data_IF_589735472616
#
_entry.id   IF_589735472616
#
_cell.length_a   1.000
_cell.length_b   1.000
_cell.length_c   1.000
_cell.angle_alpha   90.00
_cell.angle_beta   90.00
_cell.angle_gamma   90.00
#
_symmetry.space_group_name_H-M   'P 1'
#
loop_
_entity.id
_entity.type
_entity.pdbx_description
1 polymer ?
#
# COMPACT_ATOMS: atom_id res chain seq x y z
N UNK A 1 24.67 31.94 44.78
CA UNK A 1 23.54 31.01 43.96
C UNK A 1 24.21 30.78 42.80
N UNK A 2 25.20 29.84 42.68
CA UNK A 2 25.43 28.68 42.56
C UNK A 2 24.48 27.72 42.13
N UNK A 3 25.16 27.69 40.99
CA UNK A 3 25.17 26.09 39.72
C UNK A 3 23.98 25.58 39.92
N UNK A 4 23.77 25.33 38.47
CA UNK A 4 23.63 24.18 37.64
C UNK A 4 22.23 23.35 38.28
N UNK A 5 22.08 22.66 37.10
CA UNK A 5 22.33 21.72 35.67
C UNK A 5 20.86 20.79 35.09
N UNK A 6 21.15 21.12 33.93
CA UNK A 6 20.58 19.60 33.01
C UNK A 6 21.12 20.14 31.06
N UNK A 7 22.20 19.64 30.88
CA UNK A 7 22.50 18.92 30.13
C UNK A 7 21.59 17.25 29.60
N UNK A 8 21.46 17.21 28.63
CA UNK A 8 21.18 16.03 27.79
C UNK A 8 21.28 16.20 26.42
N UNK A 9 22.73 16.02 25.98
CA UNK A 9 22.92 15.58 24.54
C UNK A 9 21.70 14.59 24.05
N UNK A 10 21.76 14.81 22.50
CA UNK A 10 21.85 13.20 22.26
C UNK A 10 20.80 13.44 20.75
N UNK A 11 22.25 13.60 19.60
CA UNK A 11 21.94 12.93 17.97
C UNK A 11 20.92 13.52 17.29
N UNK A 12 21.12 14.97 16.54
CA UNK A 12 20.25 14.56 15.57
C UNK A 12 20.93 14.62 14.09
N UNK A 13 20.28 12.85 14.17
CA UNK A 13 20.09 12.33 12.93
C UNK A 13 19.49 13.06 11.41
N UNK A 14 20.17 12.95 10.37
CA UNK A 14 19.54 14.29 9.14
C UNK A 14 18.85 13.13 8.52
N UNK A 15 17.47 13.29 8.91
CA UNK A 15 16.44 12.54 8.21
C UNK A 15 16.29 13.67 6.79
N UNK A 16 16.39 13.50 5.62
CA UNK A 16 16.06 15.02 4.79
C UNK A 16 14.58 14.40 4.24
N UNK A 17 13.62 15.24 5.39
CA UNK A 17 12.25 16.15 4.77
C UNK A 17 11.89 16.08 3.21
N UNK A 18 12.47 14.98 2.28
CA UNK A 18 11.32 15.10 1.33
C UNK A 18 10.42 15.23 1.47
N UNK A 19 9.35 16.26 1.11
CA UNK A 19 8.23 15.80 1.06
C UNK A 19 7.30 14.82 0.08
N UNK A 20 7.11 13.82 0.34
CA UNK A 20 6.87 12.97 -0.30
C UNK A 20 5.25 13.22 -0.50
N UNK A 21 4.70 13.91 -1.13
CA UNK A 21 3.26 14.24 -1.54
C UNK A 21 3.07 13.37 -2.70
N UNK A 22 2.66 12.16 -1.81
CA UNK A 22 1.95 10.79 -2.36
C UNK A 22 0.94 11.45 -3.44
N UNK A 23 1.16 10.82 -4.66
CA UNK A 23 -0.40 11.24 -5.29
C UNK A 23 -1.85 10.41 -4.82
N UNK A 24 -2.68 11.29 -4.81
CA UNK A 24 -4.03 10.71 -4.50
C UNK A 24 -4.54 9.54 -5.29
N UNK A 25 -5.10 8.22 -5.17
CA UNK A 25 -6.13 7.28 -6.24
C UNK A 25 -6.43 8.44 -6.87
N UNK A 26 -7.36 7.65 -8.39
CA UNK A 26 -7.91 8.82 -9.12
C UNK A 26 -9.22 8.87 -8.67
N UNK A 27 -10.04 10.23 -8.70
CA UNK A 27 -11.50 10.12 -8.33
C UNK A 27 -12.46 8.79 -8.89
N UNK A 28 -12.10 8.66 -9.74
CA UNK A 28 -13.24 7.44 -10.51
C UNK A 28 -12.90 6.43 -9.74
N UNK A 29 -11.09 6.40 -9.63
CA UNK A 29 -10.80 4.73 -8.93
C UNK A 29 -11.76 4.83 -7.30
N UNK A 30 -11.64 5.57 -6.59
CA UNK A 30 -12.21 6.18 -5.55
C UNK A 30 -13.69 5.77 -5.54
N UNK A 31 -14.21 6.20 -6.56
CA UNK A 31 -15.95 6.35 -6.74
C UNK A 31 -16.22 4.73 -6.95
N UNK A 32 -15.42 3.88 -7.57
CA UNK A 32 -15.56 2.62 -8.08
C UNK A 32 -15.20 2.05 -6.59
N UNK A 33 -14.06 1.98 -5.89
CA UNK A 33 -13.72 1.04 -4.91
C UNK A 33 -14.90 1.62 -3.74
N UNK A 34 -15.74 2.75 -3.44
CA UNK A 34 -16.56 3.17 -2.22
C UNK A 34 -17.94 2.25 -2.80
N UNK A 35 -18.25 1.98 -4.11
CA UNK A 35 -19.47 1.51 -4.62
C UNK A 35 -19.46 -0.42 -4.44
N UNK A 36 -18.17 -0.46 -4.55
CA UNK A 36 -17.87 -1.91 -4.76
C UNK A 36 -17.57 -2.50 -2.82
N UNK A 37 -16.68 -1.30 -2.05
CA UNK A 37 -17.10 -1.72 -0.26
C UNK A 37 -18.72 -1.39 0.35
N UNK A 38 -19.18 -0.43 -0.47
CA UNK A 38 -20.69 -1.07 -0.32
C UNK A 38 -21.51 -2.31 -0.68
N UNK A 39 -21.33 -2.27 -1.68
CA UNK A 39 -22.02 -3.36 -2.32
C UNK A 39 -21.66 -5.29 -2.28
N UNK A 40 -20.22 -5.11 -1.79
CA UNK A 40 -19.56 -6.39 -1.25
C UNK A 40 -19.30 -5.88 0.56
N UNK A 41 -19.89 -5.33 1.51
CA UNK A 41 -19.40 -5.13 2.86
C UNK A 41 -18.14 -5.68 3.23
N UNK A 42 -17.67 -4.44 2.34
CA UNK A 42 -15.95 -4.91 2.38
C UNK A 42 -14.64 -3.24 2.97
N UNK A 43 -14.46 -3.35 3.85
CA UNK A 43 -13.20 -2.22 4.22
C UNK A 43 -12.28 -1.90 3.05
N UNK A 44 -12.14 -0.66 2.48
CA UNK A 44 -10.80 0.16 2.20
C UNK A 44 -9.72 -0.07 2.59
N UNK A 45 -8.96 -0.63 2.21
CA UNK A 45 -7.60 -0.83 2.86
C UNK A 45 -6.61 -0.06 1.81
N UNK A 46 -5.88 0.83 2.28
CA UNK A 46 -5.12 2.12 1.64
C UNK A 46 -3.24 2.05 2.29
N UNK A 47 -3.34 0.52 2.96
CA UNK A 47 -1.62 0.17 3.59
C UNK A 47 -0.91 0.10 2.07
N UNK A 48 -1.18 -0.28 1.21
CA UNK A 48 -0.47 -0.71 0.51
C UNK A 48 -0.28 0.40 -1.04
N UNK A 49 -0.85 1.37 -0.99
CA UNK A 49 -0.83 2.50 -1.88
C UNK A 49 0.28 3.19 -1.88
N UNK A 50 0.86 3.90 -1.15
CA UNK A 50 2.47 4.37 -0.78
C UNK A 50 3.38 3.44 -1.52
N UNK A 51 3.28 2.07 -0.64
CA UNK A 51 4.35 1.20 -1.18
C UNK A 51 4.42 0.38 -2.55
N UNK A 52 2.89 0.89 -3.47
CA UNK A 52 3.07 0.35 -4.59
C UNK A 52 3.48 1.39 -5.51
N UNK A 53 3.42 3.01 -4.96
CA UNK A 53 4.26 4.29 -5.53
C UNK A 53 5.24 3.88 -5.63
N UNK A 54 6.23 3.49 -4.49
CA UNK A 54 7.76 3.36 -4.03
C UNK A 54 8.36 2.26 -4.64
N UNK A 55 7.21 1.37 -5.26
CA UNK A 55 7.70 -0.17 -6.01
C UNK A 55 8.44 -1.15 -5.03
N UNK A 56 8.12 -0.69 -3.28
CA UNK A 56 8.30 -1.79 -2.71
C UNK A 56 7.09 -2.55 -2.33
N UNK A 57 6.24 -3.17 -2.72
CA UNK A 57 4.93 -3.98 -2.48
C UNK A 57 5.37 -4.97 -4.34
N UNK A 58 4.67 -5.34 -4.70
CA UNK A 58 4.41 -6.31 -6.19
C UNK A 58 3.32 -7.33 -5.80
N UNK A 59 2.77 -7.53 -6.95
CA UNK A 59 2.14 -8.31 -7.21
C UNK A 59 3.17 -10.03 -7.64
N UNK A 60 2.68 -10.57 -6.68
CA UNK A 60 2.77 -12.34 -6.56
C UNK A 60 2.19 -13.01 -7.31
N UNK A 61 2.43 -13.52 -8.45
CA UNK A 61 1.81 -14.91 -8.86
C UNK A 61 2.49 -16.02 -8.30
N UNK A 62 1.47 -16.81 -7.97
CA UNK A 62 1.83 -18.65 -7.17
C UNK A 62 2.13 -19.27 -8.25
N UNK A 63 2.60 -20.30 -8.21
CA UNK A 63 2.61 -21.48 -8.83
C UNK A 63 0.90 -21.82 -9.68
N UNK A 64 0.18 -22.21 -9.16
CA UNK A 64 -1.37 -21.93 -8.78
C UNK A 64 -2.24 -21.23 -10.23
N UNK A 65 -1.20 -19.75 -10.27
CA UNK A 65 -1.91 -18.84 -10.94
C UNK A 65 -2.58 -17.85 -10.34
N UNK A 66 -2.76 -17.92 -8.77
CA UNK A 66 -3.28 -16.99 -7.96
C UNK A 66 -2.21 -15.80 -8.00
N UNK A 67 -2.81 -14.72 -7.81
CA UNK A 67 -2.06 -13.56 -7.49
C UNK A 67 -2.60 -12.89 -5.94
N UNK A 68 -1.28 -12.37 -5.08
CA UNK A 68 -1.08 -11.86 -3.71
C UNK A 68 -0.57 -10.26 -4.06
N UNK A 69 -1.65 -9.12 -3.22
CA UNK A 69 0.33 -8.23 -3.20
C UNK A 69 0.99 -9.04 -2.04
N UNK A 70 2.41 -8.52 -2.10
CA UNK A 70 3.33 -8.95 -1.24
C UNK A 70 4.06 -7.44 -1.05
N UNK A 71 4.28 -7.47 0.30
CA UNK A 71 5.20 -6.07 0.44
C UNK A 71 6.28 -6.22 1.13
N UNK A 72 6.25 -7.94 1.80
CA UNK A 72 7.48 -7.91 2.41
C UNK A 72 7.80 -9.78 2.27
N UNK A 73 8.65 -10.94 3.09
CA UNK A 73 8.07 -11.94 2.91
C UNK A 73 7.29 -12.10 4.38
N UNK A 74 7.25 -11.43 5.20
CA UNK A 74 6.00 -11.80 6.42
C UNK A 74 4.73 -11.21 5.70
N UNK A 75 4.61 -9.98 5.18
CA UNK A 75 3.59 -9.18 4.72
C UNK A 75 2.93 -9.20 3.24
N UNK A 76 2.01 -10.09 3.41
CA UNK A 76 1.69 -10.04 2.40
C UNK A 76 -0.03 -10.56 2.42
N UNK A 77 -1.17 -10.12 1.07
CA UNK A 77 -2.57 -10.56 1.51
C UNK A 77 -3.16 -11.78 1.18
N UNK A 78 -4.13 -12.07 1.68
CA UNK A 78 -5.01 -13.43 0.81
C UNK A 78 -4.68 -13.40 -0.39
N UNK A 79 -5.07 -14.56 -0.99
CA UNK A 79 -4.91 -14.77 -2.59
C UNK A 79 -6.35 -13.56 -3.19
N UNK A 80 -5.86 -12.81 -4.25
CA UNK A 80 -6.99 -12.03 -4.96
C UNK A 80 -7.93 -12.45 -5.26
N UNK A 81 -8.91 -12.41 -4.79
CA UNK A 81 -10.49 -12.90 -5.89
C UNK A 81 -10.70 -12.31 -7.06
N UNK A 82 -10.38 -10.97 -6.90
CA UNK A 82 -11.05 -9.87 -8.24
C UNK A 82 -10.12 -8.91 -8.38
N UNK A 83 -9.57 -8.20 -9.39
CA UNK A 83 -8.41 -7.66 -10.01
C UNK A 83 -9.44 -6.25 -11.01
N UNK A 84 -9.63 -4.91 -11.11
CA UNK A 84 -9.49 -4.13 -11.35
C UNK A 84 -8.85 -2.94 -12.11
N UNK A 85 -8.81 -2.58 -12.94
CA UNK A 85 -7.47 -1.16 -13.54
C UNK A 85 -9.03 -0.06 -13.92
N UNK A 86 -8.74 1.31 -13.16
CA UNK A 86 -8.94 1.94 -13.00
C UNK A 86 -7.95 3.30 -13.49
N UNK A 87 -7.90 3.88 -15.01
CA UNK A 87 -6.88 4.74 -14.77
C UNK A 87 -5.39 3.93 -14.84
N UNK A 88 -4.75 4.86 -14.12
CA UNK A 88 -3.54 4.93 -13.30
C UNK A 88 -3.47 3.98 -12.10
N UNK A 89 -4.63 2.98 -12.00
CA UNK A 89 -4.46 2.69 -10.42
C UNK A 89 -5.53 1.70 -10.53
N UNK A 90 -4.88 0.33 -9.73
CA UNK A 90 -5.93 -1.00 -9.30
C UNK A 90 -7.02 -1.03 -8.12
N UNK A 91 -7.76 -1.80 -8.33
CA UNK A 91 -8.74 -1.85 -7.38
C UNK A 91 -8.34 -3.60 -7.07
N UNK A 92 -8.40 -4.10 -5.87
CA UNK A 92 -8.02 -5.55 -5.69
C UNK A 92 -8.89 -5.66 -4.92
N UNK A 93 -9.35 -6.52 -5.18
CA UNK A 93 -10.74 -7.98 -3.87
C UNK A 93 -9.75 -8.57 -3.55
N UNK A 94 -9.95 -8.72 -2.25
CA UNK A 94 -9.39 -10.18 -1.86
C UNK A 94 -10.93 -10.54 -1.06
N UNK A 95 -10.55 -11.04 0.00
CA UNK A 95 -12.20 -12.48 1.14
C UNK A 95 -12.54 -11.33 1.48
N UNK A 96 -11.55 -10.77 2.67
CA UNK A 96 -12.80 -9.46 3.71
C UNK A 96 -11.79 -7.90 3.28
N UNK A 97 -11.35 -7.49 2.32
CA UNK A 97 -11.03 -6.43 1.91
C UNK A 97 -10.68 -6.00 0.91
N UNK A 98 -10.63 -4.53 -0.02
CA UNK A 98 -10.52 -3.93 -0.65
C UNK A 98 -9.08 -3.37 -0.77
N UNK A 99 -7.88 -3.54 -1.69
CA UNK A 99 -6.40 -2.48 -1.43
C UNK A 99 -6.89 -1.63 -2.48
N UNK A 100 -6.28 -0.71 -2.91
CA UNK A 100 -6.00 0.67 -3.85
C UNK A 100 -4.69 0.59 -3.74
N UNK A 101 -3.93 0.19 -5.16
CA UNK A 101 -2.49 0.34 -5.77
C UNK A 101 -2.11 0.85 -6.84
N UNK A 102 -1.47 1.28 -7.09
CA UNK A 102 -0.40 1.92 -7.82
C UNK A 102 -0.67 0.69 -9.54
N UNK A 103 -1.02 1.39 -10.62
CA UNK A 103 -0.62 0.80 -11.74
C UNK A 103 0.91 0.40 -12.03
N UNK A 104 1.47 0.92 -11.59
CA UNK A 104 3.18 1.00 -11.13
C UNK A 104 3.85 -0.06 -11.01
N UNK A 105 3.24 -0.49 -10.11
CA UNK A 105 3.18 -1.82 -9.08
C UNK A 105 4.06 -3.02 -9.79
N UNK A 106 4.78 -3.24 -9.73
CA UNK A 106 5.74 -4.42 -10.14
C UNK A 106 5.03 -5.84 -10.00
N UNK A 107 5.24 -6.89 -10.77
CA UNK A 107 4.66 -8.23 -11.02
C UNK A 107 5.73 -8.94 -10.95
N UNK A 108 5.76 -10.04 -10.11
CA UNK A 108 6.86 -11.14 -10.32
C UNK A 108 5.95 -12.56 -9.97
N UNK A 109 6.55 -13.63 -10.34
CA UNK A 109 6.10 -15.01 -10.05
C UNK A 109 7.03 -15.38 -9.23
N UNK A 110 6.08 -15.92 -8.20
CA UNK A 110 6.60 -16.88 -6.57
C UNK A 110 6.79 -18.11 -6.79
N UNK A 111 7.76 -18.93 -6.49
CA UNK A 111 7.70 -20.23 -6.64
C UNK A 111 7.21 -20.93 -5.23
#
# INVERSE_FOLDING_TARGET
MSEQKNSTTTVSESQTTANTSYKLPGDTTLQHASKLAIVEDKPIMMDYWTSSLDKKSLIGIRSNGEKLLVKSEEEYTSPISKFYKSGSDYIVITENSIYLISADIPTRKIS
#
